data_IF_337638494475
#
_entry.id   IF_337638494475
#
_cell.length_a   1.000
_cell.length_b   1.000
_cell.length_c   1.000
_cell.angle_alpha   90.00
_cell.angle_beta   90.00
_cell.angle_gamma   90.00
#
_symmetry.space_group_name_H-M   'P 1'
#
loop_
_entity.id
_entity.type
_entity.pdbx_description
1 polymer ?
#
# COMPACT_ATOMS: atom_id res chain seq x y z
N UNK A 1 16.40 10.02 25.44
CA UNK A 1 16.72 8.39 24.80
C UNK A 1 15.29 8.86 23.21
N UNK A 2 16.01 8.73 22.48
CA UNK A 2 16.23 8.83 21.00
C UNK A 2 15.35 7.60 20.46
N UNK A 3 13.90 7.40 20.56
CA UNK A 3 13.58 6.64 20.14
C UNK A 3 13.96 6.64 18.14
N UNK A 4 15.20 5.71 17.72
CA UNK A 4 15.25 5.45 16.27
C UNK A 4 13.91 4.61 16.02
N UNK A 5 12.52 5.37 16.42
CA UNK A 5 11.24 4.23 15.05
C UNK A 5 11.55 4.39 13.96
N UNK A 6 11.63 3.45 12.91
CA UNK A 6 10.86 2.98 11.90
C UNK A 6 10.77 4.26 11.13
N UNK A 7 11.61 4.70 9.90
CA UNK A 7 11.16 6.02 9.26
C UNK A 7 9.76 6.01 8.77
N UNK A 8 8.85 5.58 9.34
CA UNK A 8 7.14 5.75 8.65
C UNK A 8 6.79 7.06 7.77
N UNK A 9 6.29 6.78 6.79
CA UNK A 9 6.01 7.60 6.04
C UNK A 9 4.58 8.02 6.77
N UNK A 10 4.04 9.10 7.32
CA UNK A 10 3.17 9.65 7.75
C UNK A 10 3.10 11.20 7.04
N UNK A 11 1.77 12.13 7.07
CA UNK A 11 1.51 12.97 6.36
C UNK A 11 2.64 14.43 6.86
N UNK A 12 2.83 14.57 7.68
CA UNK A 12 3.92 15.65 8.67
C UNK A 12 5.51 15.23 7.91
N UNK A 13 5.57 13.86 7.55
CA UNK A 13 6.95 13.29 7.10
C UNK A 13 7.51 13.71 5.35
N UNK A 14 5.78 13.48 4.92
CA UNK A 14 5.42 14.07 3.60
C UNK A 14 5.74 15.32 3.55
N UNK A 15 4.77 15.84 3.97
CA UNK A 15 5.05 17.55 3.92
C UNK A 15 6.57 18.24 4.23
N UNK A 16 7.05 17.98 5.16
CA UNK A 16 8.92 17.96 5.38
C UNK A 16 9.56 17.73 4.50
N UNK A 17 8.98 16.92 3.49
CA UNK A 17 10.12 16.40 2.42
C UNK A 17 9.92 16.83 1.26
N UNK A 18 8.32 16.95 0.58
CA UNK A 18 7.65 17.19 -0.42
C UNK A 18 7.35 18.96 -0.78
N UNK A 19 6.91 19.29 0.82
CA UNK A 19 6.17 20.88 0.41
C UNK A 19 4.91 20.20 0.19
N UNK A 20 4.14 21.44 -0.52
CA UNK A 20 2.96 21.13 -1.34
C UNK A 20 1.95 21.76 -0.69
N UNK A 21 0.13 21.56 -1.13
CA UNK A 21 -0.47 22.08 -0.38
C UNK A 21 -1.19 20.87 0.82
N UNK A 22 -1.17 21.77 1.85
CA UNK A 22 -1.79 21.09 2.68
C UNK A 22 -2.63 21.34 4.04
N UNK A 23 -3.48 20.55 4.18
CA UNK A 23 -3.90 20.99 6.18
C UNK A 23 -2.89 20.28 7.03
N UNK A 24 -2.48 20.76 8.30
CA UNK A 24 -1.82 20.36 9.14
C UNK A 24 -2.18 18.84 9.24
N UNK A 25 -1.37 17.89 9.55
CA UNK A 25 -1.55 16.53 10.22
C UNK A 25 -2.77 15.84 9.28
N UNK A 26 -3.73 16.38 8.39
CA UNK A 26 -4.79 15.83 7.82
C UNK A 26 -5.00 15.48 6.09
N UNK A 27 -4.16 16.20 5.30
CA UNK A 27 -3.90 15.94 4.17
C UNK A 27 -2.87 16.69 3.33
N UNK A 28 -1.99 16.05 2.27
CA UNK A 28 -1.47 16.98 1.78
C UNK A 28 -1.36 16.64 0.40
N UNK A 29 -1.57 17.39 -0.74
CA UNK A 29 -1.60 17.02 -2.13
C UNK A 29 -0.14 17.43 -3.02
N UNK A 30 0.22 16.60 -3.95
CA UNK A 30 1.32 16.47 -4.61
C UNK A 30 1.09 16.61 -6.02
N UNK A 31 1.06 17.50 -6.92
CA UNK A 31 1.25 18.08 -8.46
C UNK A 31 2.14 17.64 -9.23
N UNK A 32 3.77 17.29 -8.32
CA UNK A 32 4.71 18.08 -8.61
C UNK A 32 5.44 16.59 -8.67
N UNK A 33 5.28 15.51 -8.65
CA UNK A 33 5.61 14.59 -8.73
C UNK A 33 7.06 13.62 -8.65
N UNK A 34 7.94 14.24 -9.76
CA UNK A 34 9.34 14.45 -10.38
C UNK A 34 10.03 14.69 -9.26
N UNK A 35 9.72 15.98 -8.30
CA UNK A 35 10.26 16.18 -6.84
C UNK A 35 10.27 15.58 -5.59
N UNK A 36 9.70 14.07 -5.67
CA UNK A 36 9.23 13.19 -4.42
C UNK A 36 10.73 13.15 -3.83
N UNK A 37 11.09 12.57 -2.74
CA UNK A 37 11.98 11.82 -2.14
C UNK A 37 11.24 10.72 -2.29
N UNK A 38 11.85 9.94 -3.33
CA UNK A 38 11.02 8.45 -3.31
C UNK A 38 12.15 7.27 -2.54
N UNK A 39 11.34 6.99 -1.35
CA UNK A 39 12.30 6.42 -0.84
C UNK A 39 13.02 4.96 -1.73
N UNK A 40 14.12 4.92 -1.88
CA UNK A 40 15.05 3.17 -2.28
C UNK A 40 15.16 2.43 -1.01
N UNK A 41 15.07 2.84 0.38
CA UNK A 41 14.86 1.48 1.74
C UNK A 41 13.29 1.59 1.68
N UNK A 42 12.73 0.27 1.70
CA UNK A 42 12.01 0.06 2.58
C UNK A 42 11.26 1.12 3.35
N UNK A 43 10.02 1.02 3.41
CA UNK A 43 9.38 2.22 4.49
C UNK A 43 7.61 1.74 4.12
N UNK A 44 7.33 1.83 5.74
CA UNK A 44 5.71 1.20 6.24
C UNK A 44 5.18 3.04 5.66
N UNK A 45 4.31 2.73 5.33
CA UNK A 45 2.86 3.94 5.32
C UNK A 45 1.99 4.03 6.10
N UNK A 46 2.23 4.91 7.05
CA UNK A 46 0.96 5.72 8.31
C UNK A 46 -0.11 6.39 7.77
N UNK A 47 0.24 6.60 6.67
CA UNK A 47 -0.78 7.39 5.61
C UNK A 47 -1.64 6.43 4.77
N UNK A 48 -2.90 6.95 4.09
CA UNK A 48 -2.99 6.79 2.79
C UNK A 48 -2.59 7.42 1.66
N UNK A 49 -1.98 6.65 0.37
CA UNK A 49 -1.87 7.54 -0.93
C UNK A 49 -2.80 7.11 -1.70
N UNK A 50 -2.90 7.84 -2.54
CA UNK A 50 -3.78 8.22 -3.77
C UNK A 50 -3.16 9.08 -5.23
N UNK A 51 -2.41 8.34 -5.99
CA UNK A 51 -2.38 9.07 -7.01
C UNK A 51 -2.49 8.59 -8.73
N UNK A 52 -2.49 9.47 -9.83
CA UNK A 52 -2.89 9.38 -10.64
C UNK A 52 -1.35 9.92 -11.81
N UNK A 53 -1.04 9.37 -12.59
CA UNK A 53 0.00 9.29 -13.07
C UNK A 53 -0.59 10.13 -14.63
N UNK A 54 -0.31 11.25 -15.12
CA UNK A 54 -0.70 12.21 -15.86
C UNK A 54 0.03 11.83 -17.44
N UNK A 55 1.54 11.47 -17.26
CA UNK A 55 2.62 11.30 -18.11
C UNK A 55 3.29 10.61 -17.96
N UNK A 56 4.09 9.79 -19.06
CA UNK A 56 5.29 9.10 -18.08
C UNK A 56 4.94 7.73 -17.82
N UNK A 57 5.76 7.17 -17.20
CA UNK A 57 5.57 6.29 -15.95
C UNK A 57 6.27 5.94 -14.89
N UNK A 58 6.21 5.07 -14.10
CA UNK A 58 6.60 4.83 -12.58
C UNK A 58 6.68 3.52 -12.18
N UNK A 59 8.04 3.07 -11.78
CA UNK A 59 7.78 2.06 -11.03
C UNK A 59 8.35 1.97 -9.71
N UNK A 60 7.37 0.87 -8.29
CA UNK A 60 7.66 0.70 -7.19
C UNK A 60 7.15 -0.22 -7.08
N UNK A 61 7.55 -0.71 -5.60
CA UNK A 61 7.62 -1.84 -4.75
C UNK A 61 6.27 -1.63 -3.93
N UNK A 62 5.38 -2.13 -3.37
CA UNK A 62 4.72 -2.86 -2.74
C UNK A 62 4.72 -3.91 -1.88
N UNK A 63 4.73 -4.44 -0.47
CA UNK A 63 4.75 -5.37 -0.14
C UNK A 63 5.63 -6.76 -0.54
N UNK A 64 7.00 -6.45 -1.40
CA UNK A 64 7.99 -6.56 -2.45
C UNK A 64 6.90 -7.21 -3.45
N UNK A 65 6.24 -6.67 -4.22
CA UNK A 65 5.12 -6.82 -5.39
C UNK A 65 5.84 -5.57 -6.50
N UNK A 66 6.12 -5.66 -7.20
CA UNK A 66 6.57 -4.88 -8.53
C UNK A 66 5.20 -4.35 -9.16
N UNK A 67 5.18 -2.88 -9.28
CA UNK A 67 3.91 -2.28 -9.74
C UNK A 67 4.46 -1.41 -10.76
N UNK A 68 4.03 -1.22 -11.94
CA UNK A 68 4.04 -0.42 -12.95
C UNK A 68 3.09 0.45 -13.19
N UNK A 69 3.17 1.88 -13.23
CA UNK A 69 2.26 2.96 -13.42
C UNK A 69 2.10 3.65 -14.51
N UNK A 70 1.16 3.66 -15.56
CA UNK A 70 1.48 4.45 -17.00
C UNK A 70 0.48 5.45 -16.34
N UNK A 71 0.43 5.74 -17.79
CA UNK A 71 -0.36 7.36 -17.99
C UNK A 71 -1.75 6.25 -18.10
N UNK A 72 -2.40 7.87 -17.10
CA UNK A 72 -3.95 7.34 -16.88
C UNK A 72 -4.30 5.99 -15.90
N UNK A 73 -3.10 5.40 -15.26
CA UNK A 73 -3.08 4.97 -13.77
C UNK A 73 -3.58 5.38 -12.75
N UNK A 74 -3.97 5.01 -12.21
CA UNK A 74 -4.20 5.35 -10.35
C UNK A 74 -3.71 4.40 -9.56
N UNK A 75 -3.02 4.94 -8.44
CA UNK A 75 -2.07 4.36 -7.61
C UNK A 75 -2.91 4.36 -5.80
N UNK A 76 -3.19 3.41 -5.08
CA UNK A 76 -3.32 3.37 -4.11
C UNK A 76 -2.99 2.47 -3.01
N UNK A 77 -1.98 3.38 -2.24
CA UNK A 77 -1.21 2.87 -1.21
C UNK A 77 -1.83 3.10 0.44
N UNK A 78 -2.37 1.60 0.79
CA UNK A 78 -3.35 2.02 2.41
C UNK A 78 -1.95 1.76 3.40
N UNK A 79 -2.52 2.12 4.38
CA UNK A 79 -1.90 2.38 5.60
C UNK A 79 -1.37 0.73 5.58
N UNK A 80 -0.38 0.43 6.62
CA UNK A 80 0.64 -0.85 6.98
C UNK A 80 1.14 -1.06 5.63
N UNK A 81 1.23 -0.76 4.54
CA UNK A 81 1.60 -1.43 3.37
C UNK A 81 3.05 -0.64 3.60
N UNK A 82 4.54 -1.26 2.79
CA UNK A 82 5.52 -1.18 2.57
C UNK A 82 6.14 -0.78 1.25
N UNK A 83 6.34 0.67 0.53
CA UNK A 83 6.96 1.05 -0.28
C UNK A 83 8.33 1.00 0.01
N UNK A 84 8.87 0.81 -1.13
CA UNK A 84 10.41 0.82 -1.88
C UNK A 84 10.47 0.96 -3.08
N UNK A 85 11.99 1.22 -3.67
CA UNK A 85 12.87 1.18 -4.92
C UNK A 85 11.64 2.11 -6.07
N UNK A 86 11.24 2.82 -5.71
CA UNK A 86 10.47 4.03 -6.76
C UNK A 86 11.28 4.76 -7.89
N UNK A 87 11.04 4.68 -8.77
CA UNK A 87 12.18 4.68 -10.13
C UNK A 87 10.87 5.52 -11.22
N UNK A 88 11.37 6.65 -11.68
CA UNK A 88 9.86 7.19 -12.65
C UNK A 88 11.35 7.49 -14.09
N UNK A 89 10.22 8.05 -14.72
CA UNK A 89 10.94 8.20 -16.90
C UNK A 89 10.99 10.28 -16.31
N UNK A 90 11.66 10.47 -16.60
CA UNK A 90 12.21 11.48 -16.88
C UNK A 90 10.56 12.72 -17.23
N UNK A 91 10.13 12.66 -17.71
CA UNK A 91 8.85 12.52 -18.36
C UNK A 91 7.82 12.75 -16.95
N UNK A 92 7.87 11.98 -16.08
CA UNK A 92 6.62 11.16 -15.73
C UNK A 92 6.04 12.43 -14.62
N UNK A 93 4.49 12.69 -14.81
CA UNK A 93 4.13 13.59 -14.13
C UNK A 93 2.85 13.39 -13.99
N UNK A 94 2.22 13.63 -12.56
CA UNK A 94 0.92 12.85 -12.16
C UNK A 94 0.61 13.64 -10.41
N UNK A 95 -0.44 13.54 -9.92
CA UNK A 95 -0.89 14.08 -8.84
C UNK A 95 -1.23 13.19 -7.89
N UNK A 96 -1.25 13.86 -6.26
CA UNK A 96 -1.07 12.63 -5.67
C UNK A 96 -1.84 13.27 -4.27
N UNK A 97 -2.76 12.55 -3.61
CA UNK A 97 -3.11 13.04 -2.24
C UNK A 97 -2.68 12.28 -1.06
N UNK A 98 -2.03 12.63 -0.02
CA UNK A 98 -1.29 11.87 0.98
C UNK A 98 -2.24 12.27 1.94
N UNK A 99 -2.75 11.14 2.96
CA UNK A 99 -4.29 11.69 3.65
C UNK A 99 -3.45 10.68 5.24
N UNK A 100 -4.07 11.48 6.37
CA UNK A 100 -4.27 11.06 7.82
C UNK A 100 -5.18 9.67 7.43
N UNK A 101 -4.58 8.54 8.53
CA UNK A 101 -5.77 7.66 7.87
C UNK A 101 -7.21 7.82 9.34
N UNK A 102 -6.95 8.78 9.98
CA UNK A 102 -7.88 9.35 10.80
C UNK A 102 -8.89 10.41 10.02
N UNK A 103 -8.28 10.94 9.83
CA UNK A 103 -8.99 12.21 8.85
C UNK A 103 -9.59 11.63 7.80
N UNK A 104 -8.85 10.65 7.01
CA UNK A 104 -9.93 9.48 6.27
C UNK A 104 -11.02 8.55 7.04
N UNK A 105 -10.68 8.25 7.90
CA UNK A 105 -11.50 7.34 8.91
C UNK A 105 -12.81 8.33 8.82
N UNK A 106 -12.71 9.55 9.45
CA UNK A 106 -13.62 10.85 9.44
C UNK A 106 -14.22 11.14 8.32
N UNK A 107 -14.13 11.29 7.10
CA UNK A 107 -14.40 11.68 6.18
C UNK A 107 -15.70 10.48 5.68
N UNK A 108 -15.40 9.43 5.68
CA UNK A 108 -15.54 7.94 5.27
C UNK A 108 -16.43 7.29 6.14
N UNK A 109 -17.18 8.15 7.16
CA UNK A 109 -17.93 7.81 8.27
C UNK A 109 -19.29 7.15 8.01
N UNK A 110 -19.73 7.98 6.93
CA UNK A 110 -20.90 7.63 6.38
C UNK A 110 -21.28 7.05 5.04
N UNK A 111 -19.84 6.24 5.25
CA UNK A 111 -19.52 5.29 3.46
C UNK A 111 -19.89 3.79 4.24
N UNK A 112 -21.14 3.06 3.53
CA UNK A 112 -21.20 1.75 3.71
C UNK A 112 -20.65 0.81 3.56
N UNK A 113 -20.10 0.92 1.94
CA UNK A 113 -19.70 -0.08 1.78
C UNK A 113 -18.60 0.10 0.87
N UNK A 114 -17.23 0.50 1.69
CA UNK A 114 -15.89 0.85 1.69
C UNK A 114 -15.47 -0.40 1.64
N UNK A 115 -15.77 -0.93 2.18
CA UNK A 115 -15.23 -2.69 2.25
C UNK A 115 -14.48 -3.38 0.91
N UNK A 116 -15.44 -2.90 0.15
CA UNK A 116 -15.15 -3.65 -1.03
C UNK A 116 -14.09 -2.85 -2.03
N UNK A 117 -13.91 -1.29 -1.98
CA UNK A 117 -12.69 -0.74 -2.34
C UNK A 117 -11.66 -0.77 -2.26
N UNK A 118 -11.47 -1.10 -0.22
CA UNK A 118 -10.43 -1.39 0.40
C UNK A 118 -9.41 -2.60 0.00
N UNK A 119 -10.51 -3.54 -0.09
CA UNK A 119 -9.95 -5.21 -0.89
C UNK A 119 -10.02 -5.08 -2.14
N UNK A 120 -10.16 -4.11 -2.84
CA UNK A 120 -10.01 -3.87 -4.31
C UNK A 120 -8.84 -3.51 -4.42
N UNK A 121 -8.39 -2.48 -3.83
CA UNK A 121 -7.50 -1.36 -4.12
C UNK A 121 -5.97 -2.30 -2.97
N UNK A 122 -6.25 -3.07 -2.08
CA UNK A 122 -5.21 -4.19 -1.50
C UNK A 122 -4.80 -5.15 -2.45
N UNK A 123 -5.41 -5.83 -3.32
CA UNK A 123 -4.99 -6.64 -4.30
C UNK A 123 -5.00 -6.15 -5.67
N UNK A 124 -5.47 -4.74 -6.15
CA UNK A 124 -4.86 -4.24 -7.26
C UNK A 124 -4.54 -2.68 -6.85
N UNK A 125 -3.61 -2.52 -6.25
CA UNK A 125 -2.82 -1.28 -6.04
C UNK A 125 -2.74 0.06 -7.12
N UNK A 126 -2.58 -0.48 -8.52
CA UNK A 126 -2.43 -0.01 -9.51
C UNK A 126 -3.79 -0.08 -10.70
N UNK A 127 -4.49 0.06 -10.95
CA UNK A 127 -5.95 0.09 -12.36
C UNK A 127 -5.84 1.65 -13.15
N UNK A 128 -6.39 0.98 -14.07
CA UNK A 128 -6.88 1.97 -15.04
C UNK A 128 -8.30 2.27 -15.15
N UNK A 129 -8.30 3.93 -14.91
CA UNK A 129 -9.81 4.77 -14.67
C UNK A 129 -10.32 5.13 -16.81
N UNK A 130 -11.44 4.28 -17.07
CA UNK A 130 -11.92 5.21 -17.91
C UNK A 130 -11.79 6.80 -18.14
N UNK A 131 -10.93 7.08 -19.34
CA UNK A 131 -10.89 8.94 -19.49
C UNK A 131 -11.56 9.77 -18.65
N UNK A 132 -12.65 9.78 -19.13
CA UNK A 132 -13.80 10.88 -18.62
C UNK A 132 -13.67 10.80 -16.68
N UNK A 133 -13.47 9.53 -16.04
CA UNK A 133 -13.33 9.41 -14.71
C UNK A 133 -11.95 9.79 -14.27
N UNK A 134 -10.94 9.70 -14.84
CA UNK A 134 -9.54 9.86 -14.66
C UNK A 134 -9.78 11.77 -15.19
N UNK A 135 -10.20 12.54 -16.08
CA UNK A 135 -10.21 14.11 -15.87
C UNK A 135 -11.38 14.22 -14.91
N UNK A 136 -12.67 13.42 -14.34
CA UNK A 136 -13.22 14.26 -12.81
C UNK A 136 -12.08 14.31 -12.00
N UNK A 137 -11.38 12.82 -11.39
CA UNK A 137 -10.56 12.76 -10.28
C UNK A 137 -9.45 13.76 -10.38
N UNK A 138 -9.23 14.20 -11.38
CA UNK A 138 -7.91 14.85 -12.01
C UNK A 138 -8.80 16.78 -11.34
N UNK A 139 -9.79 16.77 -12.20
CA UNK A 139 -10.56 18.43 -11.60
C UNK A 139 -10.99 18.73 -10.12
N UNK A 140 -11.85 17.33 -9.60
CA UNK A 140 -11.42 17.64 -8.26
C UNK A 140 -10.63 17.38 -7.12
N UNK A 141 -9.32 17.23 -8.03
CA UNK A 141 -7.71 17.39 -7.07
C UNK A 141 -7.65 18.69 -7.49
N UNK A 142 -7.61 19.16 -8.05
CA UNK A 142 -7.39 20.46 -8.50
C UNK A 142 -8.32 21.68 -7.34
N UNK A 143 -9.55 21.15 -7.17
CA UNK A 143 -10.56 21.49 -6.53
C UNK A 143 -10.64 21.59 -4.96
N UNK A 144 -10.20 20.76 -4.74
CA UNK A 144 -9.33 20.40 -3.54
C UNK A 144 -8.39 21.49 -3.02
N UNK A 145 -7.05 21.16 -4.04
CA UNK A 145 -6.10 22.32 -3.53
C UNK A 145 -6.28 23.82 -3.39
N UNK A 146 -7.52 24.21 -4.38
CA UNK A 146 -8.22 25.62 -4.50
C UNK A 146 -8.69 25.94 -2.84
N UNK A 147 -9.05 25.22 -2.25
CA UNK A 147 -10.35 25.14 -1.13
C UNK A 147 -9.23 24.70 0.22
N UNK A 148 -8.04 24.23 -0.17
CA UNK A 148 -6.86 24.64 1.03
C UNK A 148 -5.90 25.82 1.16
N UNK A 149 -6.14 26.20 0.00
CA UNK A 149 -5.12 27.82 -0.21
C UNK A 149 -6.33 29.37 0.43
N UNK A 150 -7.39 28.48 0.64
CA UNK A 150 -8.36 29.38 0.98
C UNK A 150 -8.48 29.45 3.11
N UNK A 151 -7.44 29.81 3.43
CA UNK A 151 -6.76 30.06 4.87
C UNK A 151 -8.22 30.58 6.01
N UNK A 152 -8.81 31.34 5.05
CA UNK A 152 -9.51 32.61 5.95
C UNK A 152 -11.03 31.68 6.25
N UNK A 153 -11.47 31.12 4.85
CA UNK A 153 -12.54 29.86 4.61
C UNK A 153 -12.52 29.20 6.10
N UNK A 154 -14.04 29.53 6.68
CA UNK A 154 -14.32 28.68 8.12
C UNK A 154 -14.87 27.27 7.93
N UNK A 155 -15.39 27.05 6.74
CA UNK A 155 -15.94 25.86 6.36
C UNK A 155 -14.56 24.82 5.90
N UNK A 156 -13.50 25.41 5.23
CA UNK A 156 -12.31 24.92 4.67
C UNK A 156 -12.10 23.20 5.13
N UNK A 157 -12.02 22.70 5.74
CA UNK A 157 -11.93 21.40 6.34
C UNK A 157 -12.62 20.56 5.58
N UNK A 158 -13.78 20.86 6.50
CA UNK A 158 -15.57 20.15 5.74
C UNK A 158 -15.85 20.44 4.28
N UNK A 159 -14.74 21.60 3.57
CA UNK A 159 -15.62 21.31 1.78
C UNK A 159 -13.87 20.48 1.43
N UNK A 160 -13.34 20.30 1.87
CA UNK A 160 -11.89 19.29 1.50
C UNK A 160 -12.40 18.23 1.60
N UNK A 161 -12.79 17.59 2.77
CA UNK A 161 -13.88 16.28 3.49
C UNK A 161 -14.78 16.00 2.27
N UNK A 162 -15.76 17.20 2.07
CA UNK A 162 -16.66 16.71 0.90
C UNK A 162 -16.32 16.29 -0.48
N UNK A 163 -15.43 17.01 -0.63
CA UNK A 163 -14.45 16.93 -2.02
C UNK A 163 -14.03 15.46 -2.48
N UNK A 164 -13.51 15.45 -0.93
CA UNK A 164 -12.52 13.94 -1.18
C UNK A 164 -13.20 12.93 -1.12
N UNK A 165 -14.62 13.01 -0.34
CA UNK A 165 -15.51 11.84 -0.27
C UNK A 165 -16.04 11.85 -1.65
N UNK A 166 -16.39 12.66 -2.64
CA UNK A 166 -17.13 12.51 -3.67
C UNK A 166 -15.87 12.01 -4.81
N UNK A 167 -14.84 12.39 -4.27
CA UNK A 167 -13.57 11.28 -5.22
C UNK A 167 -13.80 10.01 -4.65
N UNK A 168 -14.57 9.40 -3.68
CA UNK A 168 -13.69 8.02 -3.16
C UNK A 168 -14.99 7.76 -3.59
N UNK A 169 -16.42 7.93 -3.81
CA UNK A 169 -17.09 7.36 -4.46
C UNK A 169 -17.09 7.19 -5.98
N UNK A 170 -16.40 8.10 -6.94
CA UNK A 170 -15.99 7.48 -8.33
C UNK A 170 -15.21 6.90 -8.18
N UNK A 171 -14.31 7.04 -7.35
CA UNK A 171 -13.54 5.42 -6.97
C UNK A 171 -14.40 4.49 -7.39
N UNK A 172 -15.04 4.51 -6.24
CA UNK A 172 -15.89 3.29 -6.02
C UNK A 172 -16.63 2.91 -7.17
N UNK A 173 -17.57 3.44 -7.73
CA UNK A 173 -18.06 3.31 -9.01
C UNK A 173 -17.65 2.64 -10.19
N UNK A 174 -16.40 2.68 -10.43
CA UNK A 174 -15.34 2.21 -11.12
C UNK A 174 -15.43 0.99 -10.60
N UNK A 175 -14.80 1.05 -9.67
CA UNK A 175 -14.74 -0.55 -8.89
C UNK A 175 -15.71 -1.85 -8.94
N UNK A 176 -16.67 -0.83 -8.69
CA UNK A 176 -18.32 -1.66 -8.77
C UNK A 176 -18.16 -2.12 -10.19
N UNK A 177 -18.26 -1.16 -11.17
CA UNK A 177 -18.33 -1.24 -12.66
C UNK A 177 -17.31 -2.76 -13.24
N UNK A 178 -16.56 -2.59 -12.75
CA UNK A 178 -15.17 -3.44 -12.81
C UNK A 178 -15.64 -5.07 -12.47
N UNK A 179 -16.30 -5.23 -11.13
CA UNK A 179 -16.51 -6.37 -10.35
C UNK A 179 -17.74 -6.55 -11.30
N UNK A 180 -19.14 -6.08 -11.67
CA UNK A 180 -19.90 -6.90 -12.20
C UNK A 180 -19.98 -6.98 -13.13
N UNK A 181 -18.62 -6.95 -14.23
CA UNK A 181 -18.20 -7.57 -15.42
C UNK A 181 -17.76 -8.62 -15.16
N UNK A 182 -16.72 -8.83 -14.37
CA UNK A 182 -16.51 -10.17 -13.72
C UNK A 182 -17.03 -11.14 -12.88
N UNK A 183 -18.13 -10.57 -12.61
CA UNK A 183 -18.96 -11.42 -11.80
C UNK A 183 -19.49 -13.10 -11.89
N UNK A 184 -19.33 -13.19 -13.34
CA UNK A 184 -19.59 -14.85 -13.46
C UNK A 184 -18.85 -15.91 -13.05
N UNK A 185 -17.78 -15.55 -13.56
CA UNK A 185 -16.49 -16.90 -12.67
C UNK A 185 -15.62 -16.71 -11.56
N UNK A 186 -15.45 -15.62 -11.10
CA UNK A 186 -14.03 -15.35 -10.20
C UNK A 186 -14.54 -14.81 -8.80
N UNK A 187 -15.83 -14.70 -8.13
CA UNK A 187 -15.80 -14.15 -6.74
C UNK A 187 -15.70 -15.15 -5.89
N UNK A 188 -15.62 -15.87 -5.74
CA UNK A 188 -15.19 -16.95 -4.38
C UNK A 188 -13.82 -17.21 -5.11
N UNK A 189 -13.03 -17.08 -5.54
CA UNK A 189 -11.64 -17.29 -5.89
C UNK A 189 -11.08 -16.02 -5.25
N UNK A 190 -11.44 -14.90 -5.75
CA UNK A 190 -10.93 -13.27 -5.09
C UNK A 190 -11.06 -13.02 -3.76
N UNK A 191 -12.57 -13.98 -3.43
CA UNK A 191 -12.95 -13.63 -2.21
C UNK A 191 -11.70 -15.02 -1.37
N UNK A 192 -11.30 -16.00 -1.44
CA UNK A 192 -10.48 -16.69 -0.58
C UNK A 192 -9.05 -15.87 -0.75
N UNK A 193 -8.67 -15.71 -1.94
CA UNK A 193 -7.62 -14.67 -1.96
C UNK A 193 -7.09 -13.94 -1.19
N UNK A 194 -8.40 -12.62 -0.82
CA UNK A 194 -8.36 -11.76 0.13
C UNK A 194 -8.16 -11.86 1.19
N UNK A 195 -9.63 -13.16 1.59
CA UNK A 195 -9.24 -13.96 3.34
C UNK A 195 -7.91 -14.43 3.36
N UNK A 196 -7.47 -14.76 2.57
CA UNK A 196 -5.99 -15.31 2.70
C UNK A 196 -4.67 -14.50 2.99
N UNK A 197 -4.95 -13.75 2.05
CA UNK A 197 -4.05 -12.29 2.29
C UNK A 197 -4.03 -11.29 3.60
N UNK A 198 -5.68 -11.30 4.53
CA UNK A 198 -5.97 -10.48 5.37
C UNK A 198 -5.14 -11.85 6.98
N UNK A 199 -5.24 -13.34 6.42
CA UNK A 199 -4.33 -14.00 7.65
C UNK A 199 -3.31 -13.86 7.61
N UNK A 200 -2.63 -14.47 6.17
CA UNK A 200 -0.99 -13.90 6.11
C UNK A 200 -0.46 -12.66 7.16
N UNK A 201 -1.27 -11.29 6.49
CA UNK A 201 -0.96 -9.98 7.02
C UNK A 201 -1.18 -10.20 8.33
N UNK A 202 -2.20 -11.05 9.17
CA UNK A 202 -2.09 -11.04 11.03
C UNK A 202 -1.43 -11.88 11.82
N UNK A 203 -0.73 -12.97 10.82
CA UNK A 203 -0.17 -14.47 11.30
C UNK A 203 1.45 -14.46 10.60
N UNK A 204 1.96 -13.88 9.39
CA UNK A 204 2.79 -14.31 8.99
C UNK A 204 4.19 -14.02 9.91
N UNK A 205 3.99 -13.20 10.83
CA UNK A 205 5.71 -13.14 11.92
C UNK A 205 5.18 -14.76 13.05
N UNK A 206 4.22 -15.46 13.06
CA UNK A 206 4.34 -16.89 13.93
C UNK A 206 4.18 -17.72 13.19
N UNK A 207 3.39 -18.14 11.41
CA UNK A 207 2.91 -18.79 11.25
C UNK A 207 3.23 -18.76 9.42
N UNK A 208 3.80 -20.24 8.81
CA UNK A 208 4.10 -19.66 7.72
C UNK A 208 4.09 -21.26 6.87
N UNK A 209 3.18 -22.02 7.35
CA UNK A 209 2.84 -23.34 7.37
C UNK A 209 1.60 -22.87 6.09
N UNK A 210 1.25 -22.91 4.72
CA UNK A 210 0.38 -22.89 4.11
C UNK A 210 -1.00 -23.67 4.43
N UNK A 211 -0.76 -25.03 5.11
CA UNK A 211 -1.53 -26.12 5.51
C UNK A 211 -2.37 -25.18 6.54
N UNK A 212 -1.80 -24.45 7.85
CA UNK A 212 -2.77 -23.73 8.84
C UNK A 212 -3.51 -22.51 8.49
N UNK A 213 -2.98 -21.99 6.93
CA UNK A 213 -4.21 -20.64 6.39
C UNK A 213 -5.25 -21.62 6.06
N UNK A 214 -4.87 -22.37 5.53
CA UNK A 214 -5.77 -23.33 4.38
C UNK A 214 -6.90 -24.27 5.81
N UNK A 215 -6.72 -24.34 7.26
CA UNK A 215 -7.42 -24.76 7.55
C UNK A 215 -8.47 -23.40 8.14
N UNK A 216 -7.82 -22.52 8.29
CA UNK A 216 -8.54 -21.20 9.05
C UNK A 216 -9.71 -20.57 7.83
N UNK A 217 -9.06 -21.24 6.48
CA UNK A 217 -10.15 -20.90 5.30
C UNK A 217 -11.38 -22.01 5.41
N UNK A 218 -11.34 -22.90 5.92
CA UNK A 218 -12.04 -24.13 6.03
C UNK A 218 -11.62 -24.75 4.82
N UNK A 219 -11.00 -24.70 3.98
CA UNK A 219 -10.53 -25.33 2.67
C UNK A 219 -9.24 -26.40 2.54
N UNK A 220 -9.28 -27.12 1.39
CA UNK A 220 -7.79 -27.73 1.25
C UNK A 220 -7.05 -27.14 0.85
N UNK A 221 -5.29 -27.31 1.34
CA UNK A 221 -4.18 -26.92 1.10
C UNK A 221 -4.28 -26.71 -0.58
N UNK A 222 -4.59 -28.05 -1.64
CA UNK A 222 -4.43 -27.72 -3.00
C UNK A 222 -5.31 -26.77 -3.27
N UNK A 223 -6.90 -26.49 -2.68
CA UNK A 223 -7.73 -25.59 -3.29
C UNK A 223 -7.03 -24.27 -3.23
N UNK A 224 -6.74 -24.18 -2.03
CA UNK A 224 -6.00 -22.75 -1.85
C UNK A 224 -5.02 -22.02 -2.55
N UNK A 225 -3.76 -23.46 -2.77
CA UNK A 225 -2.80 -23.23 -3.54
C UNK A 225 -3.25 -22.76 -4.70
N UNK A 226 -4.18 -23.43 -5.44
CA UNK A 226 -4.27 -23.31 -6.83
C UNK A 226 -5.39 -22.35 -7.29
N UNK A 227 -6.03 -21.68 -6.23
CA UNK A 227 -7.06 -20.53 -6.00
C UNK A 227 -6.20 -19.42 -5.83
N UNK A 228 -4.88 -18.90 -5.15
CA UNK A 228 -4.48 -17.98 -5.04
C UNK A 228 -3.37 -17.84 -6.21
N UNK A 229 -2.88 -19.15 -6.85
CA UNK A 229 -2.01 -19.14 -7.71
C UNK A 229 -2.75 -18.90 -9.35
N UNK A 230 -4.11 -19.12 -9.30
CA UNK A 230 -5.06 -18.28 -10.77
C UNK A 230 -4.89 -17.10 -10.21
N UNK A 231 -5.33 -16.53 -9.14
CA UNK A 231 -5.90 -15.31 -9.09
C UNK A 231 -4.59 -14.23 -9.27
N UNK A 232 -3.72 -14.83 -8.13
CA UNK A 232 -2.23 -13.91 -8.21
C UNK A 232 -1.18 -14.09 -9.10
N UNK A 233 -0.98 -15.18 -9.71
CA UNK A 233 -0.06 -15.83 -10.43
C UNK A 233 0.93 -16.00 -9.82
N UNK A 234 0.90 -16.57 -8.03
CA UNK A 234 1.87 -16.34 -7.00
C UNK A 234 1.44 -17.59 -6.33
N UNK A 235 1.99 -18.21 -6.02
CA UNK A 235 2.10 -19.33 -4.82
C UNK A 235 1.53 -18.66 -3.08
N UNK A 236 0.97 -19.50 -2.16
CA UNK A 236 0.44 -19.20 -0.77
C UNK A 236 2.01 -18.99 -0.20
N UNK A 237 3.11 -19.96 -0.64
CA UNK A 237 4.20 -19.45 -0.19
C UNK A 237 4.90 -18.49 0.08
N UNK A 238 4.84 -18.22 -1.46
CA UNK A 238 5.84 -16.97 -1.93
C UNK A 238 5.46 -15.50 -1.46
N UNK A 239 4.12 -15.72 -1.08
CA UNK A 239 3.24 -14.69 -0.41
C UNK A 239 3.67 -14.82 0.82
N UNK A 240 3.48 -15.87 1.77
CA UNK A 240 4.37 -15.58 3.35
C UNK A 240 5.53 -14.92 3.25
N UNK A 241 6.23 -16.26 2.01
CA UNK A 241 7.43 -15.20 2.28
C UNK A 241 8.11 -13.81 1.95
N UNK A 242 6.96 -13.52 1.17
CA UNK A 242 7.68 -11.81 0.84
C UNK A 242 6.92 -10.83 2.17
N UNK A 243 5.77 -11.41 3.06
CA UNK A 243 5.86 -10.52 4.22
C UNK A 243 7.03 -10.69 5.17
N UNK A 244 7.15 -11.71 5.19
CA UNK A 244 8.61 -12.33 5.94
C UNK A 244 9.62 -11.22 5.89
N UNK A 245 10.08 -11.50 4.40
CA UNK A 245 11.29 -10.90 3.85
C UNK A 245 10.91 -9.56 4.23
N UNK A 246 10.37 -9.07 3.52
CA UNK A 246 9.93 -7.99 3.88
C UNK A 246 10.27 -6.44 5.32
N UNK A 247 9.27 -7.74 6.53
CA UNK A 247 9.44 -7.71 7.85
C UNK A 247 11.12 -7.20 8.25
N UNK A 248 11.64 -8.27 7.88
CA UNK A 248 12.96 -8.72 8.19
C UNK A 248 13.77 -7.69 7.13
N UNK A 249 13.36 -7.15 6.37
CA UNK A 249 13.98 -6.39 5.44
C UNK A 249 14.23 -4.51 6.53
N UNK A 250 12.88 -4.01 6.83
CA UNK A 250 12.80 -3.44 7.57
C UNK A 250 13.15 -3.06 9.10
N UNK A 251 13.22 -4.54 9.63
CA UNK A 251 13.79 -4.83 11.11
C UNK A 251 15.55 -4.92 10.66
N UNK A 252 16.38 -5.23 10.13
CA UNK A 252 17.46 -5.07 9.86
C UNK A 252 17.99 -3.77 10.26
N UNK A 253 17.88 -2.47 9.71
CA UNK A 253 18.65 -1.74 9.62
C UNK A 253 17.73 -0.65 10.42
N UNK A 254 16.73 -0.76 11.14
CA UNK A 254 15.89 0.05 11.50
C UNK A 254 15.38 -0.17 13.07
N UNK A 255 16.32 -1.65 14.00
CA UNK A 255 16.21 -1.54 15.24
C UNK A 255 17.27 -1.70 15.81
N UNK A 256 18.05 -2.07 17.00
CA UNK A 256 18.75 -2.44 18.01
C UNK A 256 18.79 -3.31 18.32
N UNK A 257 17.70 -4.49 18.45
CA UNK A 257 18.28 -5.96 18.34
C UNK A 257 18.88 -6.69 17.65
N UNK A 258 19.57 -8.13 18.25
CA UNK A 258 20.36 -8.28 17.89
C UNK A 258 19.61 -9.57 16.64
N UNK A 259 20.33 -10.03 16.06
CA UNK A 259 19.68 -11.41 14.58
C UNK A 259 18.87 -12.42 15.41
N UNK A 260 19.85 -12.64 16.59
CA UNK A 260 18.78 -13.74 17.42
C UNK A 260 17.65 -13.11 18.07
N UNK A 261 17.45 -11.38 18.37
CA UNK A 261 16.01 -11.38 19.42
C UNK A 261 15.39 -11.21 18.47
N UNK A 262 15.55 -10.88 16.86
CA UNK A 262 14.84 -10.53 15.50
C UNK A 262 14.06 -12.64 15.19
N UNK A 263 14.82 -13.28 15.07
CA UNK A 263 14.80 -14.62 15.13
C UNK A 263 13.68 -15.03 15.90
N UNK A 264 13.55 -14.71 17.29
CA UNK A 264 12.68 -15.05 18.40
C UNK A 264 11.36 -14.53 18.18
N UNK A 265 11.38 -13.24 17.39
CA UNK A 265 10.10 -12.18 17.31
C UNK A 265 9.29 -12.55 16.34
N UNK A 266 10.16 -13.26 15.42
CA UNK A 266 9.49 -14.07 14.32
C UNK A 266 9.04 -15.31 14.18
N UNK A 267 9.31 -16.04 15.32
CA UNK A 267 9.18 -17.31 15.42
C UNK A 267 9.94 -18.31 14.40
N UNK A 268 11.51 -17.61 14.56
CA UNK A 268 12.27 -18.71 13.71
C UNK A 268 12.83 -19.40 15.06
N UNK A 269 13.50 -20.79 14.02
CA UNK A 269 13.89 -21.92 15.21
C UNK A 269 15.21 -21.19 16.01
N UNK A 270 16.08 -21.02 14.91
CA UNK A 270 16.92 -20.12 15.43
C UNK A 270 17.68 -19.36 14.59
N UNK A 271 18.98 -18.25 14.71
CA UNK A 271 19.30 -17.21 13.89
C UNK A 271 19.94 -17.66 12.73
N UNK A 272 20.45 -19.14 12.87
CA UNK A 272 21.05 -19.63 11.83
C UNK A 272 20.22 -19.49 10.79
N UNK A 273 18.94 -20.39 11.14
CA UNK A 273 17.74 -20.90 9.92
C UNK A 273 17.27 -19.57 9.25
N UNK A 274 16.83 -18.08 10.31
CA UNK A 274 16.87 -17.34 9.70
C UNK A 274 18.08 -16.41 8.81
N UNK A 275 19.16 -16.62 9.14
CA UNK A 275 20.64 -16.08 8.07
C UNK A 275 20.60 -16.98 7.04
N UNK A 276 19.93 -18.14 6.75
CA UNK A 276 20.21 -18.86 5.66
C UNK A 276 18.39 -18.37 4.62
N UNK A 277 17.69 -18.34 5.34
CA UNK A 277 16.23 -17.92 4.85
C UNK A 277 16.34 -16.59 4.16
N UNK A 278 16.73 -15.51 4.57
CA UNK A 278 16.85 -14.27 4.15
C UNK A 278 18.27 -13.87 3.01
N UNK A 279 19.21 -14.54 3.14
CA UNK A 279 20.23 -15.23 1.96
C UNK A 279 19.61 -15.48 0.94
N UNK A 280 18.68 -16.69 1.12
CA UNK A 280 17.60 -17.55 0.13
C UNK A 280 16.95 -16.37 -1.16
N UNK A 281 16.21 -15.14 -0.51
CA UNK A 281 15.27 -14.58 -0.60
C UNK A 281 15.85 -13.50 -0.95
N UNK A 282 17.19 -12.59 -0.15
CA UNK A 282 17.01 -11.04 -0.57
C UNK A 282 18.71 -11.46 -0.93
N UNK A 283 19.45 -12.32 -1.01
CA UNK A 283 20.77 -12.41 -2.07
C UNK A 283 22.37 -12.15 -1.05
N UNK A 284 22.05 -11.63 0.06
CA UNK A 284 22.57 -11.39 1.45
C UNK A 284 22.53 -11.59 2.72
N UNK A 285 23.44 -12.01 3.26
CA UNK A 285 23.08 -11.92 4.82
C UNK A 285 22.70 -11.11 5.65
N UNK A 286 21.84 -11.14 6.50
CA UNK A 286 21.19 -10.36 7.70
C UNK A 286 22.31 -9.19 7.96
N UNK A 287 23.62 -10.05 8.19
CA UNK A 287 24.59 -9.06 9.19
C UNK A 287 25.20 -7.87 7.67
N UNK A 288 25.46 -8.30 6.05
CA UNK A 288 25.65 -7.60 5.44
C UNK A 288 24.09 -6.48 5.36
N UNK A 289 23.00 -6.66 4.76
CA UNK A 289 22.16 -5.98 4.79
C UNK A 289 22.07 -5.15 5.93
N UNK A 290 22.47 -5.04 6.54
CA UNK A 290 22.74 -4.24 8.19
C UNK A 290 23.45 -2.90 7.90
N UNK A 291 24.41 -3.62 7.22
CA UNK A 291 25.66 -2.82 7.16
C UNK A 291 25.20 -2.23 5.82
N UNK A 292 25.09 -2.69 4.77
CA UNK A 292 24.82 -1.16 3.51
C UNK A 292 23.94 -0.47 3.73
#
# INVERSE_FOLDING_TARGET
MNNIGFRDITVDYAIRMCGGTYINGDILLIDEMANLPLPKEPRRMQCLLVGMCLKGSARYFVDAVEHVVETGDIIIINQGRVTYDCTMTPDCRGIGVIIDYNFFKETIKSVHELSSLFLFARNHPVFRLPTERANFIRDTFFQIKAKINEPDNHFRRQMVQSLFLTMVYEMCNVIYSVQAKNDECNSRAEEIFTKFLLLVEANFRTERRVGWYSEQLCISPKYLSETVKMVSKRTPSEWIDSYVTMELRMLFPNTQKSIKEIAQELNFSNQSFLGKYFKEHVGMSPSEYRRS
#
